data_IF_161288476239
#
_entry.id   IF_161288476239
#
_cell.length_a   1.000
_cell.length_b   1.000
_cell.length_c   1.000
_cell.angle_alpha   90.00
_cell.angle_beta   90.00
_cell.angle_gamma   90.00
#
_symmetry.space_group_name_H-M   'P 1'
#
loop_
_entity.id
_entity.type
_entity.pdbx_description
1 polymer ?
#
# COMPACT_ATOMS: atom_id res chain seq x y z
N UNK A 1 12.32 -14.26 31.26
CA UNK A 1 13.37 -13.73 30.32
C UNK A 1 12.30 -12.81 29.14
N UNK A 2 12.17 -11.69 28.79
CA UNK A 2 11.65 -10.93 27.86
C UNK A 2 12.44 -10.81 26.78
N UNK A 3 11.69 -11.42 25.83
CA UNK A 3 12.33 -11.87 24.21
C UNK A 3 11.70 -10.59 23.94
N UNK A 4 12.82 -9.87 23.51
CA UNK A 4 12.77 -8.58 22.56
C UNK A 4 12.93 -8.90 21.07
N UNK A 5 11.54 -8.77 20.63
CA UNK A 5 11.13 -8.76 19.14
C UNK A 5 12.32 -8.15 18.21
N UNK A 6 13.34 -9.09 17.74
CA UNK A 6 14.35 -9.15 16.81
C UNK A 6 14.11 -8.20 15.50
N UNK A 7 12.63 -8.27 15.64
CA UNK A 7 12.67 -7.76 13.51
C UNK A 7 11.65 -6.40 14.13
N UNK A 8 11.59 -5.72 13.16
CA UNK A 8 10.56 -4.77 13.02
C UNK A 8 9.52 -5.31 12.26
N UNK A 9 7.84 -5.31 12.84
CA UNK A 9 6.97 -5.42 11.80
C UNK A 9 6.29 -4.44 11.92
N UNK A 10 6.34 -4.22 10.65
CA UNK A 10 6.07 -2.96 10.17
C UNK A 10 4.26 -3.23 10.38
N UNK A 11 3.62 -2.38 10.83
CA UNK A 11 2.21 -2.52 11.19
C UNK A 11 1.48 -1.62 10.07
N UNK A 12 0.41 -1.68 9.31
CA UNK A 12 -0.42 -1.52 8.05
C UNK A 12 -0.11 -0.02 7.69
N UNK A 13 -0.52 0.80 9.04
CA UNK A 13 -0.67 2.40 9.39
C UNK A 13 0.72 2.74 8.56
N UNK A 14 1.57 1.93 8.65
CA UNK A 14 3.12 2.70 8.22
C UNK A 14 3.18 2.91 7.04
N UNK A 15 2.00 2.33 6.32
CA UNK A 15 1.71 2.49 4.45
C UNK A 15 0.68 3.71 4.30
N UNK A 16 0.23 4.49 5.30
CA UNK A 16 -0.77 5.19 5.27
C UNK A 16 0.24 6.79 4.61
N UNK A 17 -0.32 7.38 3.76
CA UNK A 17 0.46 8.89 3.04
C UNK A 17 -0.33 10.02 4.21
N UNK A 18 0.87 10.60 5.20
CA UNK A 18 0.29 11.80 5.65
C UNK A 18 -0.32 12.78 5.27
N UNK A 19 0.06 13.04 4.33
CA UNK A 19 -0.49 14.35 3.32
C UNK A 19 -0.85 13.98 1.51
N UNK A 20 -1.38 15.19 1.51
CA UNK A 20 -2.09 14.86 0.54
C UNK A 20 -0.74 15.19 -0.62
N UNK A 21 -0.61 14.41 -2.12
CA UNK A 21 0.56 13.96 -2.97
C UNK A 21 0.23 15.20 -3.95
N UNK A 22 0.81 16.20 -4.15
CA UNK A 22 1.02 16.91 -5.32
C UNK A 22 0.62 16.52 -6.61
N UNK A 23 0.15 15.93 -7.60
CA UNK A 23 -0.09 16.00 -8.63
C UNK A 23 -1.00 16.31 -9.71
N UNK A 24 -0.82 16.76 -10.63
CA UNK A 24 -1.51 17.28 -11.55
C UNK A 24 -1.86 16.48 -12.95
N UNK A 25 -3.14 16.26 -13.20
CA UNK A 25 -3.41 14.98 -14.12
C UNK A 25 -3.14 15.87 -15.65
N UNK A 26 -2.83 15.19 -16.36
CA UNK A 26 -1.99 15.43 -17.68
C UNK A 26 -3.53 15.48 -18.83
N UNK A 27 -4.39 13.82 -18.47
CA UNK A 27 -5.10 13.46 -19.25
C UNK A 27 -6.57 12.88 -18.53
N UNK A 28 -7.02 11.67 -18.98
CA UNK A 28 -8.10 11.39 -18.31
C UNK A 28 -7.55 9.91 -17.15
N UNK A 29 -6.12 9.85 -16.83
CA UNK A 29 -5.69 9.25 -16.03
C UNK A 29 -6.44 8.35 -14.96
N UNK A 30 -6.76 9.72 -14.28
CA UNK A 30 -7.87 9.62 -13.11
C UNK A 30 -8.95 8.80 -12.96
N UNK A 31 -9.63 9.54 -14.02
CA UNK A 31 -10.99 8.49 -14.22
C UNK A 31 -11.11 7.04 -15.01
N UNK A 32 -9.79 6.84 -15.12
CA UNK A 32 -9.43 5.49 -16.24
C UNK A 32 -9.24 4.62 -14.67
N UNK A 33 -8.35 5.40 -13.99
CA UNK A 33 -7.85 4.35 -12.82
C UNK A 33 -9.46 4.05 -11.53
N UNK A 34 -9.52 5.37 -11.55
CA UNK A 34 -11.33 5.04 -10.78
C UNK A 34 -12.21 3.70 -11.36
N UNK A 35 -12.18 4.03 -12.66
CA UNK A 35 -13.19 2.90 -12.85
C UNK A 35 -12.02 1.60 -12.81
N UNK A 36 -11.21 1.60 -13.43
CA UNK A 36 -10.30 -0.18 -13.38
C UNK A 36 -10.55 -0.46 -11.92
N UNK A 37 -10.08 0.59 -10.64
CA UNK A 37 -9.87 -0.20 -9.08
C UNK A 37 -11.51 -0.34 -9.01
N UNK A 38 -12.49 0.43 -9.03
CA UNK A 38 -13.86 -0.22 -9.05
C UNK A 38 -13.89 -1.93 -9.69
N UNK A 39 -14.22 -1.81 -10.71
CA UNK A 39 -13.82 -3.28 -11.71
C UNK A 39 -12.46 -3.86 -11.01
N UNK A 40 -12.09 -4.04 -10.02
CA UNK A 40 -11.01 -4.82 -9.81
C UNK A 40 -9.73 -5.12 -10.52
N UNK A 41 -9.57 -4.22 -12.02
CA UNK A 41 -8.56 -5.16 -12.90
C UNK A 41 -7.16 -4.36 -12.53
N UNK A 42 -5.99 -5.08 -12.39
CA UNK A 42 -4.77 -4.57 -12.49
C UNK A 42 -4.63 -3.26 -13.29
N UNK A 43 -3.65 -2.98 -13.32
CA UNK A 43 -2.66 -1.54 -14.00
C UNK A 43 -1.74 -1.73 -13.92
N UNK A 44 -1.07 -1.42 -15.15
CA UNK A 44 0.33 -1.06 -15.82
C UNK A 44 0.26 -0.19 -15.89
N UNK A 45 1.57 0.96 -15.46
CA UNK A 45 1.95 1.96 -16.25
C UNK A 45 3.29 2.09 -17.17
N UNK A 46 3.15 2.91 -18.28
CA UNK A 46 4.43 2.85 -19.25
C UNK A 46 4.98 4.21 -18.76
N UNK A 47 6.23 4.66 -19.03
CA UNK A 47 6.37 5.71 -19.19
C UNK A 47 8.14 6.33 -19.34
N UNK A 48 8.76 7.15 -19.44
CA UNK A 48 10.20 7.47 -18.96
C UNK A 48 10.25 7.63 -17.53
N UNK A 49 11.53 7.48 -17.62
CA UNK A 49 11.79 8.07 -15.96
C UNK A 49 11.08 9.51 -15.55
N UNK A 50 11.32 9.68 -14.21
CA UNK A 50 10.93 10.75 -13.96
C UNK A 50 9.47 11.64 -14.54
N UNK A 51 8.59 10.65 -15.37
CA UNK A 51 7.16 11.20 -15.41
C UNK A 51 5.99 11.10 -14.38
N UNK A 52 6.55 10.69 -13.26
CA UNK A 52 5.57 11.03 -12.48
C UNK A 52 4.47 10.07 -11.97
N UNK A 53 5.06 8.80 -12.77
CA UNK A 53 4.33 7.54 -12.49
C UNK A 53 3.65 6.96 -10.76
N UNK A 54 4.78 7.02 -10.19
CA UNK A 54 4.65 6.59 -8.79
C UNK A 54 3.67 7.54 -8.30
N UNK A 55 4.20 9.27 -8.42
CA UNK A 55 3.69 10.62 -7.76
C UNK A 55 1.94 10.23 -8.27
N UNK A 56 1.75 9.93 -9.09
CA UNK A 56 0.45 9.12 -9.89
C UNK A 56 -0.16 8.00 -8.63
N UNK A 57 0.55 7.33 -8.74
CA UNK A 57 -0.20 6.20 -7.59
C UNK A 57 -0.36 6.59 -6.27
N UNK A 58 0.54 6.91 -5.63
CA UNK A 58 0.58 8.01 -4.31
C UNK A 58 -0.73 8.77 -4.35
N UNK A 59 -0.97 9.58 -5.57
CA UNK A 59 -2.35 10.63 -5.39
C UNK A 59 -3.57 9.59 -5.53
N UNK A 60 -3.72 8.86 -6.47
CA UNK A 60 -5.05 7.97 -6.42
C UNK A 60 -5.25 7.22 -4.89
N UNK A 61 -3.94 6.19 -4.23
CA UNK A 61 -4.41 6.03 -2.66
C UNK A 61 -5.07 7.19 -1.88
N UNK A 62 -3.81 8.02 -2.11
CA UNK A 62 -4.71 9.18 -0.87
C UNK A 62 -6.16 9.54 -1.42
N UNK A 63 -6.75 9.64 -2.76
CA UNK A 63 -7.78 10.04 -3.00
C UNK A 63 -9.41 8.88 -3.44
N UNK A 64 -8.50 8.05 -3.15
CA UNK A 64 -9.41 6.63 -2.95
C UNK A 64 -10.12 6.58 -1.60
N UNK A 65 -8.90 6.27 -0.56
CA UNK A 65 -9.40 6.45 0.83
C UNK A 65 -10.16 7.56 1.26
N UNK A 66 -9.73 8.83 0.67
CA UNK A 66 -10.94 10.20 1.55
C UNK A 66 -12.33 9.43 1.09
N UNK A 67 -12.01 9.18 -0.57
CA UNK A 67 -13.84 8.82 -0.74
C UNK A 67 -14.59 7.75 -0.37
N UNK A 68 -13.98 6.19 0.17
CA UNK A 68 -14.16 5.57 0.36
C UNK A 68 -14.52 5.93 2.33
N UNK A 69 -13.40 7.02 2.59
CA UNK A 69 -14.02 6.87 4.31
C UNK A 69 -15.69 7.86 4.33
N UNK A 70 -15.90 8.67 3.44
CA UNK A 70 -16.78 9.18 3.20
C UNK A 70 -17.94 8.89 3.20
N UNK A 71 -18.21 7.44 3.13
CA UNK A 71 -19.31 6.75 2.96
C UNK A 71 -19.80 5.63 4.14
N UNK A 72 -18.70 5.58 4.96
CA UNK A 72 -19.00 4.72 6.02
C UNK A 72 -19.10 5.45 7.80
N UNK A 73 -18.83 6.99 7.51
CA UNK A 73 -18.51 7.53 8.76
C UNK A 73 -20.05 8.39 9.24
N UNK A 74 -20.21 7.93 10.63
CA UNK A 74 -21.17 9.12 10.83
C UNK A 74 -19.90 10.42 11.35
N UNK A 75 -20.73 11.76 11.43
CA UNK A 75 -19.80 12.85 11.69
C UNK A 75 -18.15 13.10 12.58
N UNK A 76 -18.70 12.13 13.40
CA UNK A 76 -17.66 11.95 15.10
C UNK A 76 -15.75 12.06 14.76
N UNK A 77 -15.62 11.21 13.56
CA UNK A 77 -14.10 10.78 13.71
C UNK A 77 -13.63 11.34 12.53
N UNK A 78 -12.89 12.91 12.56
CA UNK A 78 -12.50 13.14 11.41
C UNK A 78 -10.55 12.99 10.59
N UNK A 79 -10.56 11.18 11.23
CA UNK A 79 -9.84 10.79 10.49
C UNK A 79 -9.87 10.44 9.04
N UNK A 80 -9.67 10.81 8.29
CA UNK A 80 -9.72 10.55 7.10
C UNK A 80 -8.94 9.52 6.66
N UNK A 81 -8.72 8.29 6.61
CA UNK A 81 -8.05 7.06 5.78
C UNK A 81 -7.80 6.68 4.30
N UNK A 82 -6.44 7.42 3.97
CA UNK A 82 -6.32 6.93 3.04
C UNK A 82 -5.81 5.12 2.90
N UNK A 83 -5.94 4.86 1.74
CA UNK A 83 -6.01 3.33 1.14
C UNK A 83 -4.05 3.45 1.56
N UNK A 84 -4.16 2.34 2.24
CA UNK A 84 -2.18 2.28 2.65
C UNK A 84 -1.97 1.75 1.43
N UNK A 85 -0.79 2.17 0.63
CA UNK A 85 0.38 2.45 -0.36
C UNK A 85 1.62 1.55 0.05
N UNK A 86 1.43 -0.04 -0.75
CA UNK A 86 2.80 -0.56 -0.59
C UNK A 86 3.71 -1.11 -1.48
N UNK A 87 4.38 0.22 -0.92
CA UNK A 87 5.56 0.31 -2.79
C UNK A 87 6.68 -0.59 -2.60
N UNK A 88 7.13 -1.59 -3.45
CA UNK A 88 8.00 -2.91 -3.39
C UNK A 88 9.20 -2.20 -4.42
N UNK A 89 9.75 -2.05 -4.25
CA UNK A 89 11.12 -1.69 -5.68
C UNK A 89 11.88 -3.15 -5.89
N UNK A 90 11.27 -3.60 -6.72
CA UNK A 90 11.65 -4.41 -7.79
C UNK A 90 12.93 -4.72 -8.30
N UNK A 91 14.07 -5.64 -7.77
CA UNK A 91 15.60 -5.53 -8.39
C UNK A 91 15.34 -7.19 -8.58
N UNK A 92 16.55 -8.25 -9.02
CA UNK A 92 16.92 -8.87 -9.81
C UNK A 92 17.05 -10.45 -8.83
N UNK A 93 17.66 -9.52 -7.39
CA UNK A 93 17.44 -11.00 -6.22
C UNK A 93 16.46 -10.54 -5.47
N UNK A 94 14.98 -9.85 -6.16
CA UNK A 94 13.83 -10.47 -5.64
C UNK A 94 13.38 -11.64 -5.48
N UNK A 95 13.50 -12.50 -4.29
CA UNK A 95 12.66 -13.43 -4.40
C UNK A 95 11.14 -13.46 -4.08
N UNK A 96 10.55 -14.83 -4.31
CA UNK A 96 9.10 -14.79 -3.84
C UNK A 96 8.68 -14.69 -2.44
N UNK A 97 9.72 -15.31 -1.78
CA UNK A 97 9.41 -15.47 -0.08
C UNK A 97 9.97 -13.99 0.26
N UNK A 98 10.45 -12.91 -0.36
CA UNK A 98 10.17 -12.28 0.03
C UNK A 98 9.25 -10.98 -0.06
N UNK A 99 8.20 -11.38 -1.24
CA UNK A 99 6.79 -10.59 -1.15
C UNK A 99 6.05 -11.44 -0.44
N UNK A 100 5.90 -12.80 -0.41
CA UNK A 100 5.14 -13.35 0.54
C UNK A 100 5.32 -13.14 1.67
N UNK A 101 6.11 -14.00 2.70
CA UNK A 101 6.85 -13.80 3.67
C UNK A 101 7.46 -14.94 4.31
N UNK A 102 7.85 -15.03 5.06
CA UNK A 102 8.63 -16.33 5.88
C UNK A 102 8.58 -16.96 7.04
N UNK A 103 9.09 -17.69 7.41
CA UNK A 103 9.16 -18.48 8.72
C UNK A 103 10.63 -17.69 9.15
N UNK A 104 10.36 -17.34 10.81
CA UNK A 104 11.29 -17.27 11.20
C UNK A 104 11.62 -17.72 12.69
N UNK A 105 12.77 -17.97 13.38
CA UNK A 105 12.95 -18.57 14.47
C UNK A 105 13.18 -17.73 15.58
N UNK A 106 12.41 -17.82 16.72
CA UNK A 106 12.33 -16.72 17.59
C UNK A 106 12.58 -17.99 18.84
N UNK A 107 13.40 -17.93 19.71
CA UNK A 107 13.69 -18.93 20.85
C UNK A 107 13.31 -20.23 20.32
N UNK A 108 12.41 -20.63 21.16
CA UNK A 108 11.93 -22.44 20.89
C UNK A 108 10.84 -22.44 20.11
N UNK A 109 10.39 -21.06 18.70
CA UNK A 109 9.54 -21.26 18.55
C UNK A 109 9.60 -20.22 16.99
N UNK A 110 8.60 -21.16 16.07
CA UNK A 110 9.10 -21.07 14.67
C UNK A 110 7.75 -20.20 14.38
N UNK A 111 7.71 -19.18 13.90
CA UNK A 111 6.88 -17.73 13.83
C UNK A 111 6.81 -17.34 12.07
N UNK A 112 5.63 -17.44 11.84
CA UNK A 112 5.17 -16.80 10.19
C UNK A 112 5.24 -15.27 10.15
N UNK A 113 5.95 -14.41 9.94
CA UNK A 113 6.20 -12.94 8.87
C UNK A 113 5.96 -13.09 7.61
N UNK A 114 4.29 -12.13 7.51
CA UNK A 114 3.72 -11.73 6.54
C UNK A 114 5.16 -10.97 5.67
N UNK A 115 5.50 -10.93 4.58
CA UNK A 115 5.46 -9.83 3.59
C UNK A 115 5.00 -8.73 3.19
N UNK A 116 5.86 -7.83 2.68
CA UNK A 116 4.71 -6.74 1.63
C UNK A 116 3.28 -7.14 1.15
N UNK A 117 3.84 -8.07 0.15
CA UNK A 117 2.52 -8.53 -0.86
C UNK A 117 1.04 -8.88 -0.08
N UNK A 118 1.67 -9.80 0.88
CA UNK A 118 0.51 -10.31 1.56
C UNK A 118 0.12 -9.44 2.67
N UNK A 119 0.75 -8.27 3.54
CA UNK A 119 0.01 -7.65 4.32
C UNK A 119 -1.01 -6.68 3.39
N UNK A 120 -0.23 -6.01 2.20
CA UNK A 120 -1.07 -5.42 0.96
C UNK A 120 -2.40 -5.74 1.24
N UNK A 121 -2.53 -7.44 0.43
CA UNK A 121 -3.83 -8.20 0.38
C UNK A 121 -4.31 -8.07 1.52
N UNK A 122 -3.68 -8.70 2.46
CA UNK A 122 -4.81 -8.84 4.10
C UNK A 122 -5.30 -7.46 4.65
N UNK A 123 -4.99 -6.03 4.17
CA UNK A 123 -5.46 -4.82 5.24
C UNK A 123 -6.08 -3.87 3.44
N UNK A 124 -6.51 -4.51 1.90
CA UNK A 124 -7.17 -3.89 1.05
C UNK A 124 -6.61 -2.84 0.69
N UNK A 125 -5.17 -2.70 0.43
CA UNK A 125 -4.15 -1.69 -0.03
C UNK A 125 -3.90 -2.48 -1.38
N UNK A 126 -3.31 -0.90 -1.89
CA UNK A 126 -2.60 -0.90 -3.26
C UNK A 126 -1.56 -1.21 -3.37
#
# INVERSE_FOLDING_TARGET
>A
MTTQSLYKSFIIEEYQLEEEPYYVPIHDEVELFEAAYKSRLPLIFKGPTGCGKTRFVEYMSYKLGLELTKVTKDDSDNSGVNLPLVTIACHEDLTGSDLVGRYLLEGDQTVWLDGPLTRAVKAGGI
#
